data_IF_932839671335
#
_entry.id   IF_932839671335
#
_cell.length_a   1.000
_cell.length_b   1.000
_cell.length_c   1.000
_cell.angle_alpha   90.00
_cell.angle_beta   90.00
_cell.angle_gamma   90.00
#
_symmetry.space_group_name_H-M   'P 1'
#
loop_
_entity.id
_entity.type
_entity.pdbx_description
1 polymer ?
#
# COMPACT_ATOMS: atom_id res chain seq x y z
N UNK A 1 14.50 -10.89 -3.17
CA UNK A 1 13.77 -10.24 -2.47
C UNK A 1 12.74 -9.21 -3.77
N UNK A 2 11.57 -8.86 -3.25
CA UNK A 2 10.23 -8.42 -4.25
C UNK A 2 10.93 -6.99 -4.91
N UNK A 3 10.72 -6.54 -5.99
CA UNK A 3 10.37 -5.76 -6.84
C UNK A 3 9.16 -5.01 -6.78
N UNK A 4 9.57 -3.48 -7.06
CA UNK A 4 7.95 -2.69 -7.08
C UNK A 4 7.09 -3.49 -8.27
N UNK A 5 7.41 -4.27 -9.20
CA UNK A 5 6.39 -4.83 -9.93
C UNK A 5 5.96 -6.26 -9.50
N UNK A 6 6.85 -6.82 -8.54
CA UNK A 6 6.28 -8.04 -7.68
C UNK A 6 5.32 -7.61 -6.95
N UNK A 7 5.38 -6.31 -6.00
CA UNK A 7 4.09 -6.30 -5.26
C UNK A 7 3.18 -6.00 -6.03
N UNK A 8 3.03 -5.66 -7.22
CA UNK A 8 2.17 -4.91 -8.15
C UNK A 8 1.46 -6.08 -8.53
N UNK A 9 2.07 -7.36 -9.04
CA UNK A 9 1.84 -8.55 -9.47
C UNK A 9 1.07 -9.48 -8.57
N UNK A 10 1.58 -9.45 -7.03
CA UNK A 10 0.84 -10.59 -6.21
C UNK A 10 -0.31 -9.55 -5.23
N UNK A 11 -0.25 -8.05 -5.39
CA UNK A 11 -1.68 -7.40 -4.64
C UNK A 11 -2.52 -7.69 -5.42
N UNK A 12 -2.40 -7.87 -6.59
CA UNK A 12 -3.34 -7.09 -8.04
C UNK A 12 -4.39 -8.95 -8.20
N UNK A 13 -3.26 -10.25 -7.56
CA UNK A 13 -3.70 -11.14 -7.77
C UNK A 13 -4.28 -11.85 -6.71
N UNK A 14 -3.97 -11.73 -5.49
CA UNK A 14 -5.14 -11.65 -4.33
C UNK A 14 -6.16 -10.99 -4.08
N UNK A 15 -5.95 -9.14 -4.77
CA UNK A 15 -6.75 -8.43 -4.79
C UNK A 15 -8.62 -9.36 -5.72
N UNK A 16 -7.56 -10.02 -6.67
CA UNK A 16 -8.62 -10.84 -8.03
C UNK A 16 -9.29 -11.84 -7.14
N UNK A 17 -8.88 -12.70 -6.00
CA UNK A 17 -9.48 -13.85 -5.60
C UNK A 17 -11.37 -13.22 -5.01
N UNK A 18 -11.70 -14.38 -5.59
CA UNK A 18 -12.98 -14.11 -5.10
C UNK A 18 -13.36 -14.58 -3.62
N UNK A 19 -12.06 -14.84 -2.91
CA UNK A 19 -12.50 -15.66 -1.16
C UNK A 19 -11.99 -14.24 -0.53
N UNK A 20 -11.48 -13.85 -1.04
CA UNK A 20 -10.70 -12.51 0.00
C UNK A 20 -11.92 -10.91 -0.37
N UNK A 21 -11.93 -10.74 0.69
CA UNK A 21 -13.58 -9.18 1.08
C UNK A 21 -12.47 -8.19 1.06
N UNK A 22 -10.99 -8.22 2.08
CA UNK A 22 -10.43 -6.66 1.77
C UNK A 22 -8.72 -6.97 1.97
N UNK A 23 -8.20 -6.31 1.57
CA UNK A 23 -6.71 -6.80 1.53
C UNK A 23 -5.85 -5.84 2.20
N UNK A 24 -4.88 -6.15 3.18
CA UNK A 24 -4.14 -5.05 3.90
C UNK A 24 -2.71 -5.64 3.54
N UNK A 25 -2.45 -4.47 2.52
CA UNK A 25 -0.78 -4.33 2.21
C UNK A 25 0.43 -4.27 3.03
N UNK A 26 0.91 -4.90 4.23
CA UNK A 26 2.00 -4.79 4.44
C UNK A 26 3.49 -4.08 3.55
N UNK A 27 3.85 -3.07 3.42
CA UNK A 27 5.10 -2.71 2.88
C UNK A 27 5.92 -2.54 3.47
N UNK A 28 7.50 -3.12 3.65
CA UNK A 28 8.44 -2.75 4.51
C UNK A 28 9.61 -2.30 3.33
N UNK A 29 9.56 -0.78 3.39
CA UNK A 29 10.50 -0.63 2.37
C UNK A 29 12.06 -0.45 2.91
N UNK A 30 12.29 -1.31 3.17
CA UNK A 30 13.87 -1.70 3.87
C UNK A 30 14.83 -2.17 2.47
N UNK A 31 13.62 -2.59 1.53
CA UNK A 31 15.11 -3.18 0.41
C UNK A 31 15.44 -2.28 -0.84
N UNK A 32 16.56 -2.06 -1.23
CA UNK A 32 17.16 -1.25 -2.34
C UNK A 32 16.73 -1.65 -3.73
N UNK A 33 15.81 -2.26 -3.63
CA UNK A 33 15.03 -2.75 -5.42
C UNK A 33 13.39 -1.83 -4.69
N UNK A 34 13.37 -1.69 -4.04
CA UNK A 34 12.33 -0.49 -4.14
C UNK A 34 12.25 0.60 -4.03
N UNK A 35 11.64 1.63 -4.96
CA UNK A 35 11.54 3.37 -4.99
C UNK A 35 10.43 3.33 -3.86
N UNK A 36 10.69 3.83 -2.70
CA UNK A 36 10.06 4.27 -1.22
C UNK A 36 10.52 5.57 -0.98
N UNK A 37 11.46 6.06 -1.15
CA UNK A 37 12.37 7.25 -0.76
C UNK A 37 11.91 8.78 -1.77
N UNK A 38 11.75 9.84 -1.04
CA UNK A 38 12.03 10.96 -2.29
C UNK A 38 13.71 11.05 -2.41
N UNK A 39 13.78 11.57 -3.89
CA UNK A 39 14.75 11.40 -4.43
C UNK A 39 15.88 11.90 -3.85
N UNK A 40 17.41 11.52 -3.81
CA UNK A 40 18.38 12.03 -2.89
C UNK A 40 19.81 11.31 -3.33
N UNK A 41 21.05 11.81 -2.79
CA UNK A 41 22.74 11.80 -3.46
C UNK A 41 23.02 10.54 -2.87
N UNK A 42 22.28 10.01 -2.09
CA UNK A 42 23.09 8.85 -1.27
C UNK A 42 22.06 7.80 -1.53
N UNK A 43 20.99 7.61 -2.38
CA UNK A 43 20.43 6.63 -2.94
C UNK A 43 20.04 6.32 -4.49
N UNK A 44 19.73 5.12 -5.03
CA UNK A 44 18.83 5.67 -5.87
C UNK A 44 17.41 5.18 -5.97
N UNK A 45 16.63 5.46 -5.04
CA UNK A 45 15.51 5.17 -5.07
C UNK A 45 14.91 6.73 -5.22
N UNK A 46 13.78 6.21 -6.00
CA UNK A 46 12.73 7.45 -6.32
C UNK A 46 12.09 7.26 -6.40
N UNK A 47 10.74 7.63 -5.36
CA UNK A 47 9.46 7.72 -4.73
C UNK A 47 8.15 8.07 -5.79
N UNK A 48 9.04 9.16 -6.64
CA UNK A 48 8.06 10.12 -7.87
C UNK A 48 8.19 9.01 -8.84
N UNK A 49 9.10 8.30 -8.99
CA UNK A 49 8.69 7.35 -10.43
C UNK A 49 7.53 7.19 -10.84
N UNK A 50 6.74 7.00 -12.09
CA UNK A 50 5.45 6.08 -12.28
C UNK A 50 5.65 4.71 -11.82
N UNK A 51 6.75 4.01 -11.95
CA UNK A 51 6.63 2.39 -12.11
C UNK A 51 7.07 2.30 -10.43
N UNK A 52 7.60 3.07 -9.62
CA UNK A 52 7.72 3.07 -8.15
C UNK A 52 6.78 2.13 -7.41
N UNK A 53 7.05 1.63 -6.35
CA UNK A 53 6.03 0.64 -5.57
C UNK A 53 4.56 1.66 -5.46
N UNK A 54 4.40 2.40 -4.38
CA UNK A 54 3.40 3.70 -4.78
C UNK A 54 2.65 3.54 -5.78
N UNK A 55 3.23 4.02 -6.54
CA UNK A 55 2.19 4.57 -7.84
C UNK A 55 1.79 3.42 -8.82
N UNK A 56 2.66 2.08 -8.53
CA UNK A 56 2.24 0.85 -8.81
C UNK A 56 1.05 0.15 -7.82
N UNK A 57 1.53 0.38 -6.50
CA UNK A 57 -0.25 0.10 -5.71
C UNK A 57 -1.71 0.86 -5.85
N UNK A 58 -0.96 2.26 -6.17
CA UNK A 58 -1.98 2.98 -6.25
C UNK A 58 -2.95 2.72 -7.08
N UNK A 59 -2.45 2.58 -8.47
CA UNK A 59 -2.83 2.21 -9.72
C UNK A 59 -3.83 0.91 -9.71
N UNK A 60 -3.55 -0.35 -8.91
CA UNK A 60 -4.10 -1.37 -8.35
C UNK A 60 -5.40 -1.05 -7.61
N UNK A 61 -5.01 -0.38 -6.73
CA UNK A 61 -5.92 -0.29 -5.62
C UNK A 61 -7.23 0.87 -6.80
N UNK A 62 -7.05 1.30 -7.13
CA UNK A 62 -8.01 2.57 -7.99
C UNK A 62 -8.79 1.28 -8.97
N UNK A 63 -8.15 0.05 -9.53
CA UNK A 63 -8.78 -0.99 -10.59
C UNK A 63 -10.03 -1.64 -9.78
N UNK A 64 -9.27 -2.00 -8.39
CA UNK A 64 -10.01 -2.94 -7.78
C UNK A 64 -11.33 -2.93 -7.42
N UNK A 65 -12.17 -3.65 -7.05
CA UNK A 65 -13.33 -3.84 -7.11
C UNK A 65 -13.55 -4.52 -4.88
N UNK A 66 -12.28 -4.55 -4.56
CA UNK A 66 -11.95 -4.88 -3.30
C UNK A 66 -11.54 -3.72 -2.56
N UNK A 67 -11.89 -3.32 -1.12
CA UNK A 67 -11.19 -2.25 -0.20
C UNK A 67 -9.55 -2.84 -0.44
N UNK A 68 -8.85 -1.93 -0.19
CA UNK A 68 -7.34 -2.42 -0.15
C UNK A 68 -6.47 -1.21 0.86
N UNK A 69 -5.81 -1.75 1.79
CA UNK A 69 -5.53 -0.69 2.64
C UNK A 69 -4.11 -1.15 2.80
N UNK A 70 -2.97 -0.08 2.57
CA UNK A 70 -1.74 -0.23 2.41
C UNK A 70 -1.06 0.35 4.21
N UNK A 71 -0.44 -0.38 4.61
CA UNK A 71 0.69 0.01 6.11
C UNK A 71 2.04 0.07 5.59
N UNK A 72 2.35 0.99 6.21
CA UNK A 72 4.13 1.33 5.97
C UNK A 72 4.47 2.06 7.35
N UNK A 73 5.00 0.50 7.77
CA UNK A 73 5.47 0.58 9.44
C UNK A 73 7.20 0.92 9.27
N UNK A 74 7.54 2.18 9.09
CA UNK A 74 9.11 1.97 8.79
C UNK A 74 9.36 3.77 8.95
N UNK A 75 8.89 4.40 9.77
CA UNK A 75 9.07 5.90 9.86
C UNK A 75 9.12 7.00 9.01
N UNK A 76 9.74 8.20 9.24
CA UNK A 76 9.98 9.37 8.81
C UNK A 76 10.47 9.16 8.04
N UNK A 77 11.70 8.40 7.29
CA UNK A 77 11.84 8.30 6.14
C UNK A 77 10.74 7.86 4.86
N UNK A 78 9.54 7.69 4.91
CA UNK A 78 8.86 7.04 4.31
C UNK A 78 7.58 7.85 4.30
N UNK A 79 7.94 9.16 4.47
CA UNK A 79 6.70 9.81 4.49
C UNK A 79 5.95 10.50 3.20
N UNK A 80 7.10 10.96 2.73
CA UNK A 80 6.81 10.90 0.87
C UNK A 80 6.01 10.13 0.17
N UNK A 81 6.12 8.43 0.11
CA UNK A 81 5.41 7.51 0.00
C UNK A 81 3.97 7.09 0.58
N UNK A 82 3.64 7.68 2.10
CA UNK A 82 2.54 7.61 2.70
C UNK A 82 1.83 8.91 2.11
N UNK A 83 2.11 9.95 1.89
CA UNK A 83 1.99 11.50 1.21
C UNK A 83 1.36 10.75 -0.34
N UNK A 84 1.82 10.24 -1.01
CA UNK A 84 1.76 9.85 -2.25
C UNK A 84 0.57 9.01 -2.72
N UNK A 85 0.31 8.06 -1.76
CA UNK A 85 -0.89 6.67 -1.35
C UNK A 85 -1.90 7.89 -0.89
N UNK A 86 -1.92 8.33 -0.08
CA UNK A 86 -2.90 9.22 0.52
C UNK A 86 -3.50 9.95 -0.34
N UNK A 87 -2.92 11.05 -1.27
CA UNK A 87 -3.31 11.71 -2.38
C UNK A 87 -3.73 11.29 -3.38
N UNK A 88 -3.44 9.96 -3.60
CA UNK A 88 -4.22 8.84 -4.93
C UNK A 88 -4.92 8.43 -4.15
N UNK A 89 -5.93 8.48 -3.16
CA UNK A 89 -7.03 7.64 -2.00
C UNK A 89 -7.06 6.19 -1.83
N UNK A 90 -5.69 6.78 -1.67
CA UNK A 90 -5.40 5.06 -0.90
C UNK A 90 -5.41 5.28 0.68
N UNK A 91 -6.30 4.31 1.47
CA UNK A 91 -5.99 4.54 2.86
C UNK A 91 -4.81 3.56 3.37
N UNK A 92 -3.66 4.57 4.04
CA UNK A 92 -2.47 4.21 4.50
C UNK A 92 -2.60 4.94 6.02
N UNK A 93 -1.81 3.37 6.87
CA UNK A 93 -1.62 3.51 7.94
C UNK A 93 -0.13 3.26 8.15
N UNK A 94 0.39 3.96 9.46
CA UNK A 94 1.62 4.08 9.69
C UNK A 94 1.96 2.71 10.85
N UNK A 95 0.98 2.28 11.23
CA UNK A 95 0.90 0.69 12.60
C UNK A 95 -0.02 0.02 11.83
N UNK A 96 0.74 -1.58 11.80
CA UNK A 96 -0.63 -2.69 11.21
C UNK A 96 -1.35 -2.55 12.41
N UNK A 97 -1.14 -2.50 14.01
CA UNK A 97 -2.55 -2.70 15.02
C UNK A 97 -3.46 -1.34 14.05
N UNK A 98 -3.00 -0.18 14.01
CA UNK A 98 -4.19 0.63 13.63
C UNK A 98 -5.31 0.77 12.44
N UNK A 99 -4.35 0.10 11.25
CA UNK A 99 -4.62 -0.84 10.54
C UNK A 99 -5.60 -1.76 10.66
N UNK A 100 -5.76 -2.76 11.20
CA UNK A 100 -6.49 -3.86 11.69
C UNK A 100 -7.66 -2.99 12.30
N UNK A 101 -7.59 -2.35 13.27
CA UNK A 101 -8.80 -1.60 14.03
C UNK A 101 -9.89 -1.04 12.99
N UNK A 102 -9.18 -0.31 12.25
CA UNK A 102 -9.37 0.63 11.28
C UNK A 102 -10.75 -0.41 9.84
N UNK A 103 -9.75 -1.50 9.95
CA UNK A 103 -10.92 -2.40 8.96
C UNK A 103 -11.75 -3.34 9.88
N UNK A 104 -11.39 -3.42 11.08
CA UNK A 104 -12.45 -4.28 11.70
C UNK A 104 -13.91 -3.27 11.93
N UNK A 105 -13.49 -2.19 12.33
CA UNK A 105 -14.63 -0.97 12.48
C UNK A 105 -15.52 -1.31 11.28
N UNK A 106 -14.79 -0.90 9.79
CA UNK A 106 -15.53 -1.05 8.97
C UNK A 106 -16.43 -2.11 8.53
N UNK A 107 -15.69 -3.61 8.50
CA UNK A 107 -16.32 -4.91 8.70
C UNK A 107 -17.37 -4.77 8.87
N UNK A 108 -17.42 -4.26 10.72
CA UNK A 108 -18.34 -4.38 11.54
C UNK A 108 -19.80 -3.58 11.05
N UNK A 109 -19.65 -2.17 10.68
CA UNK A 109 -20.13 -1.52 10.31
C UNK A 109 -21.08 -1.87 8.77
N UNK A 110 -20.38 -2.33 7.79
CA UNK A 110 -20.40 -3.08 6.79
C UNK A 110 -21.58 -3.87 7.04
N UNK A 111 -21.39 -5.68 8.06
CA UNK A 111 -22.10 -6.33 7.92
C UNK A 111 -23.36 -5.88 9.07
N UNK A 112 -23.58 -4.52 9.69
CA UNK A 112 -24.61 -4.40 10.31
C UNK A 112 -25.88 -3.79 9.53
N UNK A 113 -25.13 -3.65 8.22
CA UNK A 113 -26.23 -2.64 7.32
C UNK A 113 -26.73 -3.92 6.61
N UNK A 114 -26.15 -5.15 6.55
CA UNK A 114 -26.51 -6.65 6.10
C UNK A 114 -28.16 -6.93 6.46
#
# INVERSE_FOLDING_TARGET
MAADDAYERVVRAVADDPGVDVLVVGCVPLTAQLNTLAPGPDHGEDVTRRDAVGARLAAVCAASARPIVVVIDSGALYDAMAAGLLRAGVPVFRAVDRALDAVNAWLSGVLARR
#
